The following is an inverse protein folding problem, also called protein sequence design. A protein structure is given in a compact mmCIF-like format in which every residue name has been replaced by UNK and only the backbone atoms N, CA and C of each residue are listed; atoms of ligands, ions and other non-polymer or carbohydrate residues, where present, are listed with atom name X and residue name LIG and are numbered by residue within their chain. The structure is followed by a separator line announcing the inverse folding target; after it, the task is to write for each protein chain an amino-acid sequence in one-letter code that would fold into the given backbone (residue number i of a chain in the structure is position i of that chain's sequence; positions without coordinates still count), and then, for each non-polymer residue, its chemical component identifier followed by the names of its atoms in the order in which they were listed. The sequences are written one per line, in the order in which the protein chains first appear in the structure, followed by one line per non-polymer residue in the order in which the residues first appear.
data_IF_532129945900
#
_entry.id   IF_532129945900
#
_cell.length_a   1.000
_cell.length_b   1.000
_cell.length_c   1.000
_cell.angle_alpha   90.00
_cell.angle_beta   90.00
_cell.angle_gamma   90.00
#
_symmetry.space_group_name_H-M   'P 1'
#
loop_
_entity.id
_entity.type
_entity.pdbx_description
1 polymer ?
#
# COMPACT_ATOMS: atom_id res chain seq x y z
N UNK A 1 9.61 14.08 0.59
CA UNK A 1 8.86 12.90 1.16
C UNK A 1 10.12 11.63 1.18
N UNK A 2 10.36 11.45 2.78
CA UNK A 2 11.42 10.35 2.17
C UNK A 2 11.20 8.99 1.54
N UNK A 3 12.07 8.73 0.81
CA UNK A 3 12.14 8.18 -0.23
C UNK A 3 12.93 6.83 0.29
N UNK A 4 12.15 5.71 0.30
CA UNK A 4 11.90 4.44 0.74
C UNK A 4 13.19 3.81 -0.22
N UNK A 5 13.87 3.06 0.27
CA UNK A 5 15.35 2.47 -0.56
C UNK A 5 14.30 1.64 -1.01
N UNK A 6 15.23 0.95 -2.49
CA UNK A 6 14.63 -0.18 -3.28
C UNK A 6 14.84 -1.37 -2.29
N UNK A 7 13.60 -2.46 -2.33
CA UNK A 7 13.33 -3.46 -1.34
C UNK A 7 12.99 -3.32 0.06
N UNK A 8 12.78 -1.97 0.65
CA UNK A 8 12.13 -1.61 1.83
C UNK A 8 10.51 -1.89 1.20
N UNK A 9 9.88 -2.36 3.02
CA UNK A 9 8.67 -2.90 2.57
C UNK A 9 7.84 -1.42 3.66
N UNK A 10 6.91 -0.94 2.92
CA UNK A 10 5.81 -0.09 3.75
C UNK A 10 4.68 -1.08 3.97
N UNK A 11 4.16 -0.71 5.46
CA UNK A 11 3.04 -1.30 5.17
C UNK A 11 2.08 -0.38 5.79
N UNK A 12 0.78 -0.12 4.93
CA UNK A 12 0.13 1.19 4.56
C UNK A 12 -1.25 0.52 5.32
N UNK A 13 -1.81 1.13 6.50
CA UNK A 13 -2.95 0.97 7.28
C UNK A 13 -3.95 1.90 7.37
N UNK A 14 -5.25 1.29 6.53
CA UNK A 14 -6.33 2.63 6.12
C UNK A 14 -7.81 1.76 6.36
N UNK A 15 -8.91 3.03 6.90
CA UNK A 15 -10.19 2.44 7.57
C UNK A 15 -10.66 2.87 6.36
N UNK A 16 -10.56 3.54 4.86
CA UNK A 16 -11.22 4.01 3.82
C UNK A 16 -11.69 2.99 2.90
N UNK A 17 -12.86 2.88 2.60
CA UNK A 17 -13.23 1.70 1.28
C UNK A 17 -12.71 2.12 0.33
N UNK A 18 -12.46 3.21 -0.40
CA UNK A 18 -11.77 3.90 -1.32
C UNK A 18 -10.18 3.54 -1.30
N UNK A 19 -9.73 3.51 -0.33
CA UNK A 19 -8.37 3.06 -0.37
C UNK A 19 -8.13 1.97 -1.16
N UNK A 20 -8.75 0.84 -0.99
CA UNK A 20 -8.71 -0.42 -1.98
C UNK A 20 -8.38 -0.28 -3.30
N UNK A 21 -9.29 0.80 -3.70
CA UNK A 21 -8.47 0.96 -5.29
C UNK A 21 -7.51 2.30 -5.43
N UNK A 22 -7.35 2.88 -4.69
CA UNK A 22 -6.45 4.43 -4.94
C UNK A 22 -4.79 3.65 -4.36
N UNK A 23 -4.69 3.20 -3.37
CA UNK A 23 -3.27 2.25 -2.87
C UNK A 23 -2.47 1.78 -4.08
N UNK A 24 -3.39 0.49 -4.21
CA UNK A 24 -2.71 -0.05 -5.12
C UNK A 24 -2.46 0.32 -6.46
N UNK A 25 -3.19 1.29 -6.99
CA UNK A 25 -3.25 2.00 -8.41
C UNK A 25 -2.21 2.96 -8.09
N UNK A 26 -2.13 3.92 -6.93
CA UNK A 26 -0.64 4.95 -6.68
C UNK A 26 0.77 4.47 -6.66
N UNK A 27 0.61 3.10 -5.81
CA UNK A 27 1.77 2.28 -5.23
C UNK A 27 2.32 1.97 -7.22
N UNK A 28 1.54 1.42 -7.92
CA UNK A 28 1.95 1.03 -9.35
C UNK A 28 2.35 2.06 -10.33
N UNK A 29 2.03 3.13 -10.06
CA UNK A 29 2.16 4.44 -10.57
C UNK A 29 3.58 4.91 -9.66
N UNK A 30 3.96 4.69 -9.01
CA UNK A 30 5.10 5.52 -8.02
C UNK A 30 6.41 4.44 -8.23
N UNK A 31 5.53 3.45 -9.00
CA UNK A 31 6.73 1.93 -9.14
C UNK A 31 6.69 1.19 -8.10
N UNK A 32 6.14 1.50 -7.22
CA UNK A 32 5.64 0.49 -5.68
C UNK A 32 5.40 -0.95 -6.64
N UNK A 33 5.68 -2.26 -5.81
CA UNK A 33 4.87 -3.64 -5.87
C UNK A 33 3.99 -3.82 -4.40
N UNK A 34 2.71 -3.89 -4.84
CA UNK A 34 2.02 -4.32 -3.69
C UNK A 34 2.21 -5.85 -3.80
N UNK A 35 2.55 -6.36 -2.73
CA UNK A 35 3.05 -7.36 -2.01
C UNK A 35 1.64 -8.22 -1.62
N UNK A 36 1.15 -7.89 -0.46
CA UNK A 36 -0.34 -8.29 0.25
C UNK A 36 -1.46 -6.95 0.44
N UNK A 37 -2.55 -7.44 0.36
CA UNK A 37 -4.06 -6.64 0.68
C UNK A 37 -4.37 -7.78 1.50
N UNK A 38 -4.83 -7.17 3.00
CA UNK A 38 -5.68 -7.67 4.09
C UNK A 38 -6.61 -6.71 4.34
N UNK A 39 -7.76 -7.08 4.04
CA UNK A 39 -9.37 -6.50 4.95
C UNK A 39 -10.25 -7.19 6.18
N UNK A 40 -9.40 -6.47 7.55
CA UNK A 40 -9.95 -6.93 8.61
C UNK A 40 -10.68 -5.82 8.86
N UNK A 41 -12.29 -6.08 8.76
CA UNK A 41 -13.52 -5.65 8.76
C UNK A 41 -13.40 -4.41 8.24
N UNK A 42 -13.24 -3.25 8.96
CA UNK A 42 -13.73 -1.43 8.83
C UNK A 42 -11.84 -1.31 8.63
N UNK A 43 -11.08 -2.39 8.78
CA UNK A 43 -9.25 -1.85 8.54
C UNK A 43 -8.85 -2.64 7.39
N UNK A 44 -7.73 -1.98 6.26
CA UNK A 44 -7.26 -2.28 5.08
C UNK A 44 -6.10 -2.00 5.48
N UNK A 45 -4.96 -3.59 5.14
CA UNK A 45 -3.91 -3.18 5.51
C UNK A 45 -2.78 -3.53 3.96
N UNK A 46 -2.63 -3.24 3.53
CA UNK A 46 -1.63 -2.84 2.26
C UNK A 46 -0.10 -2.89 2.46
N UNK A 47 0.38 -4.06 2.34
CA UNK A 47 2.17 -4.70 2.37
C UNK A 47 2.93 -3.80 0.59
N UNK A 48 3.52 -2.56 0.66
CA UNK A 48 3.73 -2.26 -0.57
C UNK A 48 5.33 -2.37 -0.68
N UNK A 49 6.26 -2.79 -1.34
CA UNK A 49 7.65 -2.83 -1.82
C UNK A 49 7.87 -1.91 -2.46
N UNK A 50 9.32 -1.24 -2.48
CA UNK A 50 9.96 -0.24 -3.72
C UNK A 50 10.89 -0.85 -5.05
#
# INVERSE_FOLDING_TARGET
MPQLKKGEILEVVSDCPQSINNIPLDARNHGYTVLDIQQDGPTIRYLIQK
#
